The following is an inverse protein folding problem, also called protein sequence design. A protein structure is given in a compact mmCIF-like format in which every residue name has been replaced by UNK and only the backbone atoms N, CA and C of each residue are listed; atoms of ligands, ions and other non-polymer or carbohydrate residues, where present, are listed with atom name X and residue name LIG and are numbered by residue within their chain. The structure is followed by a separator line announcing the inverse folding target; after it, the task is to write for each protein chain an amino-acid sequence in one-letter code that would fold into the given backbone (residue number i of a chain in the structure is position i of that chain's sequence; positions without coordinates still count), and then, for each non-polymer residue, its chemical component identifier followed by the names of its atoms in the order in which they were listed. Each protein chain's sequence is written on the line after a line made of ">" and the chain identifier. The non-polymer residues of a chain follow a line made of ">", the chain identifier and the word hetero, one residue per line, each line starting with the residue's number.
data_IF_658149885878
#
_entry.id   IF_658149885878
#
_cell.length_a   1.000
_cell.length_b   1.000
_cell.length_c   1.000
_cell.angle_alpha   90.00
_cell.angle_beta   90.00
_cell.angle_gamma   90.00
#
_symmetry.space_group_name_H-M   'P 1'
#
loop_
_entity.id
_entity.type
_entity.pdbx_description
1 polymer ?
#
# COMPACT_ATOMS: atom_id res chain seq x y z
N UNK A 1 -43.90 67.64 2.61
CA UNK A 1 -43.89 65.84 3.34
C UNK A 1 -43.26 65.18 2.00
N UNK A 2 -42.04 64.71 2.70
CA UNK A 2 -41.15 63.88 1.80
C UNK A 2 -40.77 62.24 3.11
N UNK A 3 -41.48 61.67 2.60
CA UNK A 3 -41.41 60.18 3.11
C UNK A 3 -40.48 59.22 2.65
N UNK A 4 -39.24 58.88 3.30
CA UNK A 4 -38.10 58.21 2.98
C UNK A 4 -38.43 56.55 3.14
N UNK A 5 -38.27 56.12 2.04
CA UNK A 5 -38.51 54.54 2.01
C UNK A 5 -37.20 53.81 2.41
N UNK A 6 -37.16 53.96 3.60
CA UNK A 6 -36.22 52.12 4.08
C UNK A 6 -36.34 51.32 3.53
N UNK A 7 -34.81 50.69 2.42
CA UNK A 7 -34.75 49.40 2.33
C UNK A 7 -33.64 48.42 3.27
N UNK A 8 -34.79 47.76 3.44
CA UNK A 8 -34.38 46.67 4.61
C UNK A 8 -33.61 45.53 3.59
N UNK A 9 -32.38 45.99 3.71
CA UNK A 9 -31.82 44.90 3.19
C UNK A 9 -31.29 43.17 3.70
N UNK A 10 -32.09 42.33 3.16
CA UNK A 10 -32.04 41.08 3.83
C UNK A 10 -30.62 40.58 3.21
N UNK A 11 -29.87 40.29 4.25
CA UNK A 11 -28.58 39.69 4.30
C UNK A 11 -28.65 38.30 4.68
N UNK A 12 -29.20 37.30 3.47
CA UNK A 12 -29.31 36.06 3.79
C UNK A 12 -27.63 35.34 4.30
N UNK A 13 -27.20 34.82 5.34
CA UNK A 13 -26.24 33.94 5.62
C UNK A 13 -26.45 32.41 5.30
N UNK A 14 -25.80 32.04 3.56
CA UNK A 14 -25.48 30.67 4.02
C UNK A 14 -24.86 29.96 4.30
N UNK A 15 -24.93 29.47 5.84
CA UNK A 15 -24.07 28.63 6.23
C UNK A 15 -23.97 27.48 5.54
N UNK A 16 -22.71 27.35 4.70
CA UNK A 16 -21.94 26.26 4.22
C UNK A 16 -21.23 25.40 5.52
N UNK A 17 -22.25 24.32 5.72
CA UNK A 17 -22.49 23.20 6.10
C UNK A 17 -21.11 22.22 5.71
N UNK A 18 -19.72 22.76 6.13
CA UNK A 18 -18.58 22.22 5.64
C UNK A 18 -18.87 20.50 6.35
N UNK A 19 -19.59 19.91 5.38
CA UNK A 19 -19.34 18.64 5.58
C UNK A 19 -17.84 17.92 5.13
N UNK A 20 -16.61 17.94 6.54
CA UNK A 20 -15.73 17.04 5.94
C UNK A 20 -15.96 15.80 6.28
N UNK A 21 -16.19 15.49 4.58
CA UNK A 21 -15.87 14.11 4.10
C UNK A 21 -14.45 13.81 4.66
N UNK A 22 -14.81 12.65 5.40
CA UNK A 22 -13.39 12.18 5.72
C UNK A 22 -12.44 11.15 4.41
N UNK A 23 -11.78 11.70 4.10
CA UNK A 23 -11.37 11.20 2.75
C UNK A 23 -10.52 10.28 3.18
N UNK A 24 -10.67 9.02 2.58
CA UNK A 24 -9.89 7.61 2.98
C UNK A 24 -8.66 7.57 2.76
N UNK A 25 -7.74 7.47 3.74
CA UNK A 25 -5.84 7.28 3.49
C UNK A 25 -5.74 6.38 2.13
N UNK A 26 -5.21 7.53 1.08
CA UNK A 26 -4.48 6.40 0.25
C UNK A 26 -3.40 5.87 0.41
N UNK A 27 -3.24 4.30 -0.14
CA UNK A 27 -2.25 3.91 0.14
C UNK A 27 -1.60 2.57 -0.73
N UNK A 28 0.06 3.15 -0.72
CA UNK A 28 0.22 1.66 -1.75
C UNK A 28 0.56 0.78 -0.53
N UNK A 29 0.59 -0.68 -0.59
CA UNK A 29 1.04 -1.61 -0.07
C UNK A 29 2.17 -1.91 -0.48
N UNK A 30 3.36 -2.65 -0.10
CA UNK A 30 4.49 -3.21 -0.57
C UNK A 30 4.05 -4.52 0.29
N UNK A 31 4.59 -5.71 -0.37
CA UNK A 31 4.16 -6.58 0.53
C UNK A 31 4.40 -7.99 -0.23
N UNK A 32 4.99 -9.13 0.86
CA UNK A 32 5.30 -10.67 0.35
C UNK A 32 4.26 -11.28 0.60
N UNK A 33 3.30 -11.17 -0.05
CA UNK A 33 2.18 -12.15 0.99
C UNK A 33 2.23 -13.51 1.33
N UNK A 34 2.50 -13.16 2.41
CA UNK A 34 2.27 -14.83 3.06
C UNK A 34 0.91 -14.32 3.83
N UNK A 35 0.56 -15.09 4.87
CA UNK A 35 -0.94 -15.90 5.40
C UNK A 35 -1.44 -14.24 5.88
N UNK A 36 -0.29 -13.25 7.03
CA UNK A 36 -0.31 -12.64 7.45
C UNK A 36 -0.84 -11.40 6.77
N UNK A 37 0.17 -11.12 5.85
CA UNK A 37 -0.13 -9.90 5.26
C UNK A 37 -1.61 -10.01 4.28
N UNK A 38 -1.40 -11.37 4.06
CA UNK A 38 -3.34 -11.64 3.22
C UNK A 38 -4.18 -10.58 3.94
N UNK A 39 -4.07 -11.08 5.30
CA UNK A 39 -5.51 -10.55 5.89
C UNK A 39 -4.78 -9.31 6.15
N UNK A 40 -4.01 -8.46 6.37
CA UNK A 40 -3.60 -7.02 6.05
C UNK A 40 -4.25 -6.57 4.97
N UNK A 41 -3.79 -7.18 3.83
CA UNK A 41 -4.29 -6.70 2.24
C UNK A 41 -5.94 -6.30 2.34
N UNK A 42 -6.60 -7.49 2.82
CA UNK A 42 -8.06 -7.75 2.73
C UNK A 42 -8.67 -6.72 3.77
N UNK A 43 -8.14 -6.52 5.14
CA UNK A 43 -8.62 -5.99 6.08
C UNK A 43 -8.37 -4.33 5.56
N UNK A 44 -7.13 -3.93 4.45
CA UNK A 44 -7.43 -2.42 4.22
C UNK A 44 -8.34 -2.76 3.16
N UNK A 45 -8.66 -3.51 1.94
CA UNK A 45 -9.49 -3.35 1.11
C UNK A 45 -11.18 -2.99 1.84
N UNK A 46 -11.08 -4.04 2.89
CA UNK A 46 -12.15 -4.15 3.55
C UNK A 46 -12.87 -2.71 4.26
N UNK A 47 -11.84 -1.72 4.58
CA UNK A 47 -11.85 -0.79 5.44
C UNK A 47 -12.24 0.66 4.53
N UNK A 48 -13.52 1.32 5.62
CA UNK A 48 -13.96 2.45 4.90
C UNK A 48 -13.54 3.54 5.14
N UNK A 49 -12.12 3.87 5.31
CA UNK A 49 -11.44 4.58 5.54
C UNK A 49 -9.54 4.45 4.74
N UNK A 50 -9.74 3.55 4.14
CA UNK A 50 -8.43 3.03 3.40
C UNK A 50 -8.69 3.09 2.30
N UNK A 51 -8.00 3.41 0.95
CA UNK A 51 -8.16 3.53 -0.14
C UNK A 51 -6.53 2.68 -1.05
N UNK A 52 -6.65 1.79 -1.19
CA UNK A 52 -5.61 0.58 -1.59
C UNK A 52 -5.35 1.04 -3.31
N UNK A 53 -4.53 2.21 -3.27
CA UNK A 53 -4.41 2.19 -4.44
C UNK A 53 -3.71 1.55 -5.47
N UNK A 54 -3.11 0.42 -4.91
CA UNK A 54 -1.86 -0.31 -5.80
C UNK A 54 -1.52 -1.44 -4.36
N UNK A 55 -1.01 -2.31 -5.18
CA UNK A 55 -0.29 -3.53 -4.56
C UNK A 55 1.44 -3.76 -4.69
N UNK A 56 2.25 -3.86 -3.95
CA UNK A 56 3.55 -4.03 -4.73
C UNK A 56 3.92 -5.47 -4.21
N UNK A 57 4.55 -6.40 -4.62
CA UNK A 57 5.35 -7.14 -4.45
C UNK A 57 6.59 -7.10 -4.31
N UNK A 58 6.88 -8.14 -3.26
CA UNK A 58 8.47 -8.19 -2.90
C UNK A 58 8.52 -9.27 -2.82
N UNK A 59 10.25 -10.12 -2.97
CA UNK A 59 10.84 -11.42 -1.76
C UNK A 59 10.43 -11.35 -0.16
N UNK A 60 10.53 -12.17 0.29
CA UNK A 60 10.49 -12.40 1.82
C UNK A 60 9.86 -13.59 2.11
N UNK A 61 8.50 -13.54 2.66
CA UNK A 61 8.04 -14.77 2.84
C UNK A 61 7.47 -16.02 1.82
N UNK A 62 8.06 -15.56 0.80
CA UNK A 62 7.64 -16.16 -0.90
C UNK A 62 8.79 -15.03 -1.63
N UNK A 63 9.21 -16.25 -2.62
CA UNK A 63 9.80 -15.63 -3.91
C UNK A 63 8.58 -14.61 -4.50
N UNK A 64 9.51 -13.41 -4.97
CA UNK A 64 8.64 -12.06 -5.98
C UNK A 64 7.74 -12.56 -6.57
N UNK A 65 7.80 -13.48 -7.20
CA UNK A 65 6.99 -14.29 -8.47
C UNK A 65 5.90 -14.54 -8.09
N UNK A 66 6.03 -15.50 -7.20
CA UNK A 66 5.19 -15.88 -6.35
C UNK A 66 3.77 -14.93 -5.35
N UNK A 67 4.73 -14.18 -4.82
CA UNK A 67 4.27 -12.72 -4.10
C UNK A 67 3.37 -12.34 -5.42
N UNK A 68 3.95 -11.79 -6.45
CA UNK A 68 2.68 -11.17 -7.12
C UNK A 68 1.89 -11.90 -7.90
N UNK A 69 1.63 -13.41 -7.95
CA UNK A 69 0.71 -14.37 -7.92
C UNK A 69 -0.50 -13.98 -6.87
N UNK A 70 -0.06 -14.48 -5.62
CA UNK A 70 -0.76 -14.17 -4.76
C UNK A 70 -1.11 -12.70 -4.16
N UNK A 71 -0.70 -11.78 -4.28
CA UNK A 71 -1.55 -11.04 -4.65
C UNK A 71 -2.82 -10.64 -6.00
N UNK A 72 -2.57 -10.93 -6.71
CA UNK A 72 -3.23 -10.93 -7.57
C UNK A 72 -4.40 -12.01 -7.56
N UNK A 73 -4.52 -13.19 -6.95
CA UNK A 73 -5.29 -14.15 -6.06
C UNK A 73 -6.69 -13.20 -5.80
N UNK A 74 -5.54 -12.70 -4.56
CA UNK A 74 -6.10 -12.00 -3.40
C UNK A 74 -7.14 -11.23 -3.64
N UNK A 75 -7.03 -10.32 -4.73
CA UNK A 75 -7.97 -9.02 -5.13
C UNK A 75 -8.97 -9.74 -6.11
N UNK A 76 -8.52 -11.53 -6.74
CA UNK A 76 -9.83 -11.89 -7.03
C UNK A 76 -10.87 -12.74 -6.00
N UNK A 77 -10.42 -12.98 -5.36
CA UNK A 77 -11.40 -13.57 -3.91
C UNK A 77 -12.18 -12.60 -3.19
N UNK A 78 -11.86 -11.21 -3.71
CA UNK A 78 -12.54 -10.16 -3.23
C UNK A 78 -13.45 -9.26 -4.40
N UNK A 79 -12.98 -9.64 -5.59
CA UNK A 79 -13.51 -8.98 -6.40
C UNK A 79 -12.90 -7.49 -6.96
N UNK A 80 -11.94 -7.31 -6.49
CA UNK A 80 -11.38 -5.78 -6.24
C UNK A 80 -10.18 -5.62 -7.68
N UNK A 81 -10.76 -4.36 -7.90
CA UNK A 81 -9.65 -3.69 -9.48
C UNK A 81 -8.35 -2.93 -8.79
N UNK A 82 -7.52 -3.76 -8.09
CA UNK A 82 -6.29 -3.12 -7.59
C UNK A 82 -5.13 -2.95 -8.48
N UNK A 83 -4.20 -2.18 -8.94
CA UNK A 83 -3.08 -3.25 -9.72
C UNK A 83 -2.31 -3.30 -9.09
N UNK A 84 -1.76 -4.28 -9.78
CA UNK A 84 -0.59 -4.81 -9.06
C UNK A 84 1.12 -4.47 -9.92
N UNK A 85 2.04 -4.32 -8.99
CA UNK A 85 3.08 -3.91 -9.76
C UNK A 85 4.08 -4.89 -8.93
N UNK A 86 4.81 -5.49 -10.08
CA UNK A 86 6.19 -6.83 -9.41
C UNK A 86 7.42 -5.96 -8.99
N UNK A 87 8.04 -6.03 -7.84
CA UNK A 87 9.12 -5.98 -7.08
C UNK A 87 10.52 -6.59 -7.47
N UNK A 88 11.62 -6.14 -6.99
CA UNK A 88 12.81 -6.86 -6.14
C UNK A 88 12.49 -8.03 -6.42
N UNK A 89 13.57 -8.81 -6.85
CA UNK A 89 13.75 -10.19 -6.37
C UNK A 89 14.81 -10.62 -4.85
N UNK A 90 15.48 -9.72 -5.20
CA UNK A 90 16.78 -9.89 -4.04
C UNK A 90 16.65 -8.52 -3.18
N UNK A 91 17.37 -8.36 -2.17
CA UNK A 91 18.08 -6.91 -1.26
C UNK A 91 19.16 -6.54 -2.31
N UNK A 92 19.43 -5.46 -1.70
CA UNK A 92 20.28 -4.51 -2.43
C UNK A 92 21.93 -4.80 -2.21
N UNK A 93 22.01 -5.27 -0.80
CA UNK A 93 23.42 -5.47 -0.41
C UNK A 93 23.56 -7.03 0.24
N UNK A 94 22.12 -7.36 1.30
CA UNK A 94 22.59 -8.18 2.05
C UNK A 94 22.64 -9.68 1.26
N UNK A 95 22.76 -10.95 1.87
CA UNK A 95 21.98 -12.29 1.22
C UNK A 95 20.54 -11.91 1.50
N UNK A 96 20.10 -12.86 0.35
CA UNK A 96 18.74 -12.81 0.80
C UNK A 96 18.49 -14.35 1.52
N UNK A 97 17.57 -14.40 2.38
CA UNK A 97 17.09 -15.50 3.29
C UNK A 97 16.44 -16.34 2.94
N UNK A 98 16.81 -17.59 3.52
CA UNK A 98 15.89 -18.79 2.86
C UNK A 98 14.15 -18.53 3.51
N UNK A 99 13.57 -18.42 1.70
CA UNK A 99 12.15 -18.16 2.35
C UNK A 99 11.19 -19.46 3.38
N UNK A 100 10.92 -18.69 4.33
CA UNK A 100 10.31 -19.10 5.56
C UNK A 100 9.07 -19.92 5.57
N UNK A 101 9.16 -21.12 4.74
CA UNK A 101 7.71 -22.19 4.24
C UNK A 101 7.11 -22.79 5.75
N UNK A 102 8.08 -23.15 6.91
CA UNK A 102 7.12 -23.34 8.17
C UNK A 102 6.52 -22.63 8.41
N UNK A 103 6.40 -21.06 8.35
CA UNK A 103 5.07 -20.45 8.69
C UNK A 103 4.26 -20.41 7.97
N UNK A 104 4.69 -19.90 6.80
CA UNK A 104 3.19 -19.15 5.62
C UNK A 104 3.12 -20.78 4.64
N UNK A 105 3.78 -21.98 4.72
CA UNK A 105 3.07 -22.87 3.53
C UNK A 105 4.34 -22.78 2.51
N UNK A 106 3.89 -23.39 1.35
CA UNK A 106 5.23 -23.63 0.00
C UNK A 106 4.39 -22.80 -0.92
N UNK A 107 3.18 -21.97 -0.34
CA UNK A 107 2.24 -21.40 -1.46
C UNK A 107 2.40 -19.95 -0.97
N UNK A 108 2.94 -19.89 0.61
CA UNK A 108 2.42 -18.71 0.74
C UNK A 108 1.28 -17.96 1.83
N UNK A 109 0.28 -19.43 1.71
CA UNK A 109 -1.03 -19.06 1.58
C UNK A 109 -1.51 -20.03 2.79
N UNK A 110 -0.70 -20.56 3.89
CA UNK A 110 -0.69 -21.91 4.97
C UNK A 110 -1.67 -23.24 3.57
N UNK A 111 -0.96 -23.30 2.23
CA UNK A 111 -1.00 -24.60 1.76
C UNK A 111 -2.66 -24.62 1.46
N UNK A 112 -3.52 -23.70 1.14
CA UNK A 112 -4.98 -23.63 0.82
C UNK A 112 -5.24 -23.70 -0.74
N UNK A 113 -4.00 -23.70 -1.56
CA UNK A 113 -4.09 -23.65 -3.15
C UNK A 113 -5.14 -22.43 -4.05
N UNK A 114 -5.36 -21.87 -3.09
CA UNK A 114 -5.83 -20.70 -4.09
C UNK A 114 -6.13 -20.53 -5.76
N UNK A 115 -6.82 -20.29 -6.22
CA UNK A 115 -6.61 -20.52 -8.32
C UNK A 115 -6.10 -19.42 -8.51
N UNK A 116 -5.43 -20.15 -9.69
CA UNK A 116 -4.43 -19.06 -10.12
C UNK A 116 -5.51 -18.08 -10.58
N UNK A 117 -4.99 -16.43 -10.95
CA UNK A 117 -5.37 -15.44 -11.27
C UNK A 117 -5.39 -15.76 -12.56
N UNK A 118 -6.47 -14.67 -13.63
CA UNK A 118 -5.97 -14.82 -14.65
C UNK A 118 -5.61 -12.98 -14.74
N UNK A 119 -5.67 -12.51 -13.94
CA UNK A 119 -4.97 -11.21 -14.34
C UNK A 119 -3.34 -11.08 -14.62
N UNK A 120 -2.90 -9.74 -14.87
CA UNK A 120 -1.91 -9.76 -15.27
C UNK A 120 -0.99 -8.53 -14.28
N UNK A 121 0.39 -8.48 -13.38
CA UNK A 121 0.95 -7.05 -13.30
C UNK A 121 1.07 -6.23 -14.25
N UNK A 122 1.75 -5.40 -13.81
CA UNK A 122 1.66 -3.50 -14.66
C UNK A 122 2.86 -4.21 -15.07
N UNK A 123 2.89 -3.58 -16.54
CA UNK A 123 4.32 -3.95 -17.11
C UNK A 123 5.34 -2.48 -16.82
N UNK A 124 5.55 -2.47 -14.93
CA UNK A 124 6.17 -1.40 -14.54
C UNK A 124 6.62 -2.25 -13.64
N UNK A 125 7.86 -2.00 -12.91
CA UNK A 125 8.42 -2.61 -11.47
C UNK A 125 7.57 -1.11 -10.60
N UNK A 126 7.64 -2.22 -9.33
CA UNK A 126 7.23 -2.22 -8.21
C UNK A 126 7.86 -0.41 -8.06
N UNK A 127 8.94 0.17 -8.15
CA UNK A 127 9.73 0.76 -7.71
C UNK A 127 9.01 2.11 -8.85
N UNK A 128 9.17 1.72 -9.95
CA UNK A 128 8.65 2.96 -11.22
C UNK A 128 7.35 3.20 -10.83
N UNK A 129 6.09 2.52 -10.24
CA UNK A 129 4.98 2.41 -9.66
C UNK A 129 4.92 3.41 -9.02
N UNK A 130 6.07 3.11 -7.37
CA UNK A 130 5.28 3.78 -6.50
C UNK A 130 6.34 5.60 -6.78
N UNK A 131 7.06 6.00 -7.75
CA UNK A 131 7.30 7.11 -8.49
C UNK A 131 6.33 7.68 -9.33
N UNK A 132 5.45 6.95 -9.75
CA UNK A 132 4.92 7.74 -11.25
C UNK A 132 3.81 8.08 -10.14
N UNK A 133 3.12 7.39 -8.94
CA UNK A 133 1.97 7.61 -8.37
C UNK A 133 2.03 8.35 -7.55
N UNK A 134 2.98 8.77 -6.77
CA UNK A 134 3.38 9.81 -5.42
C UNK A 134 3.78 11.21 -6.07
N UNK A 135 4.49 10.97 -7.26
CA UNK A 135 5.20 12.32 -7.83
C UNK A 135 3.24 12.78 -8.20
N UNK A 136 2.40 12.10 -9.15
CA UNK A 136 1.44 12.80 -9.54
C UNK A 136 0.55 12.77 -8.58
N UNK A 137 0.92 12.45 -6.78
CA UNK A 137 -0.05 12.74 -6.05
C UNK A 137 0.34 13.32 -4.83
N UNK A 138 0.82 14.61 -5.15
CA UNK A 138 2.18 15.02 -3.95
C UNK A 138 1.72 15.05 -2.85
N UNK A 139 2.24 14.21 -1.61
CA UNK A 139 1.65 14.73 -0.31
C UNK A 139 0.29 13.80 -0.24
N UNK A 140 -0.23 12.95 -1.30
CA UNK A 140 -1.55 12.10 -0.99
C UNK A 140 -1.95 10.82 -0.59
N UNK A 141 -0.44 9.78 -0.84
CA UNK A 141 -0.07 8.66 -1.00
C UNK A 141 0.48 8.23 0.22
N UNK A 142 0.52 7.19 1.19
CA UNK A 142 1.31 6.76 1.92
C UNK A 142 1.55 5.08 1.78
N UNK A 143 2.88 5.49 1.63
CA UNK A 143 3.43 3.20 1.85
C UNK A 143 3.32 2.58 3.50
N UNK A 144 2.60 1.81 2.77
CA UNK A 144 2.62 0.68 3.42
C UNK A 144 3.92 -0.25 3.29
N UNK A 145 4.98 -0.34 4.38
CA UNK A 145 5.74 -1.49 4.05
C UNK A 145 5.60 -2.97 4.69
N UNK A 146 4.79 -3.71 4.69
CA UNK A 146 4.49 -5.04 4.98
C UNK A 146 6.09 -5.88 4.94
N UNK A 147 6.82 -6.31 3.58
CA UNK A 147 7.98 -6.84 3.01
C UNK A 147 9.47 -6.10 3.55
N UNK A 148 10.30 -6.31 2.89
CA UNK A 148 11.70 -5.75 2.95
C UNK A 148 11.13 -4.44 2.17
N UNK A 149 11.96 -3.31 2.80
CA UNK A 149 11.95 -2.04 2.06
C UNK A 149 12.49 -1.50 0.48
N UNK A 150 13.28 -2.85 -0.14
CA UNK A 150 14.04 -2.56 -1.12
C UNK A 150 13.59 -1.97 -2.26
N UNK A 151 12.05 -2.11 -2.80
CA UNK A 151 11.66 -0.98 -4.10
C UNK A 151 11.42 0.16 -3.77
N UNK A 152 11.20 0.73 -2.23
CA UNK A 152 10.87 1.58 -1.54
C UNK A 152 12.50 2.56 -1.61
N UNK A 153 13.36 2.28 -1.25
CA UNK A 153 14.50 2.00 -1.60
C UNK A 153 15.52 2.35 -2.87
N UNK A 154 14.70 1.75 -3.74
CA UNK A 154 15.14 1.60 -5.64
C UNK A 154 14.08 2.82 -5.99
N UNK A 155 12.96 3.22 -5.30
CA UNK A 155 12.47 4.28 -5.95
C UNK A 155 12.65 5.54 -5.48
N UNK A 156 13.22 5.83 -4.18
CA UNK A 156 13.91 6.94 -3.71
C UNK A 156 15.23 6.80 -4.62
N UNK A 157 15.93 6.57 -4.64
CA UNK A 157 17.22 5.64 -5.75
C UNK A 157 16.69 6.48 -7.22
N UNK A 158 15.40 6.30 -7.80
CA UNK A 158 15.08 6.73 -9.36
C UNK A 158 14.63 7.99 -8.83
N UNK A 159 14.03 8.46 -8.31
CA UNK A 159 13.48 9.92 -7.98
C UNK A 159 13.56 10.41 -6.34
N UNK A 160 14.11 11.01 -6.14
CA UNK A 160 14.93 11.55 -4.58
C UNK A 160 14.15 12.82 -4.18
N UNK A 161 13.39 13.36 -4.82
CA UNK A 161 12.19 14.08 -4.27
C UNK A 161 10.78 13.64 -3.88
N UNK A 162 11.02 11.95 -4.12
CA UNK A 162 10.13 10.92 -3.22
C UNK A 162 9.66 11.15 -1.74
N UNK A 163 10.90 11.42 -1.13
CA UNK A 163 10.99 12.21 0.33
C UNK A 163 10.57 12.97 1.02
N UNK A 164 9.68 13.70 0.00
CA UNK A 164 9.32 14.91 0.36
C UNK A 164 7.83 15.14 -0.28
N UNK A 165 7.82 14.19 -1.09
CA UNK A 165 6.08 14.39 -1.50
C UNK A 165 5.39 12.85 -1.24
N UNK A 166 5.99 12.09 -0.86
CA UNK A 166 5.12 10.87 -0.09
C UNK A 166 4.54 11.34 1.08
N UNK A 167 3.42 10.82 1.54
CA UNK A 167 2.50 11.12 2.98
C UNK A 167 3.48 10.95 4.23
N UNK A 168 4.16 9.91 3.94
CA UNK A 168 4.38 8.77 4.83
C UNK A 168 4.49 7.68 4.68
N UNK A 169 5.50 7.25 4.89
CA UNK A 169 5.81 5.41 5.62
C UNK A 169 5.80 5.22 6.56
N UNK A 170 5.10 3.41 6.89
CA UNK A 170 4.53 2.64 7.66
C UNK A 170 5.51 1.37 7.70
N UNK A 171 6.12 0.97 8.13
CA UNK A 171 7.15 0.40 7.95
C UNK A 171 6.84 -0.73 9.08
N UNK A 172 6.62 -1.97 9.06
CA UNK A 172 6.61 -3.16 9.66
C UNK A 172 8.42 -3.78 9.75
N UNK A 173 9.15 -2.61 10.97
CA UNK A 173 10.35 -2.77 10.85
C UNK A 173 11.51 -3.56 11.54
N UNK A 174 10.72 -4.18 12.08
CA UNK A 174 11.27 -5.17 13.48
C UNK A 174 11.31 -4.98 14.73
N UNK A 175 11.65 -5.45 15.59
CA UNK A 175 11.45 -5.73 17.48
C UNK A 175 12.79 -4.81 17.58
N UNK A 176 12.18 -4.06 18.95
CA UNK A 176 13.27 -3.38 19.57
C UNK A 176 13.56 -3.91 21.48
N UNK A 177 12.79 -4.50 22.08
CA UNK A 177 11.79 -4.89 23.10
C UNK A 177 12.42 -6.04 23.16
N UNK A 178 11.84 -6.96 22.31
CA UNK A 178 11.79 -8.23 22.71
C UNK A 178 12.33 -8.92 21.48
N UNK A 179 12.70 -10.20 21.88
CA UNK A 179 13.54 -11.06 20.71
C UNK A 179 12.27 -11.09 19.22
N UNK A 180 13.11 -11.18 18.09
CA UNK A 180 12.37 -11.80 17.14
C UNK A 180 11.78 -13.50 16.50
N UNK A 181 10.99 -13.24 15.65
CA UNK A 181 10.54 -14.59 15.94
C UNK A 181 11.60 -15.18 14.83
N UNK A 182 12.22 -14.71 14.06
CA UNK A 182 13.40 -15.25 12.67
C UNK A 182 14.28 -14.81 12.94
N UNK A 183 14.69 -13.45 13.71
CA UNK A 183 15.99 -13.03 13.74
C UNK A 183 15.99 -12.85 15.24
N UNK A 184 17.07 -12.13 16.10
CA UNK A 184 17.22 -11.55 16.80
C UNK A 184 16.71 -10.21 17.05
N UNK A 185 16.11 -9.69 15.69
CA UNK A 185 16.30 -8.07 15.33
C UNK A 185 14.34 -8.24 14.38
N UNK A 186 13.57 -9.72 14.28
CA UNK A 186 13.20 -9.79 13.26
C UNK A 186 11.78 -10.70 13.50
#
# INVERSE_FOLDING_TARGET
>A
MTGTLAHRGLTVFLLLAAFSINAKERVIIDTDPGVDDSQAILFAIASDKIEVVGLNSIFGNVDTGLATRNALRLLDLVDANIPVASGSVRPLYAKKLPTPTFVHGKDGLGEIWVPESSRAALDLTAAEFIVETVMSNPGEISLIALGPMTNIALALALEPRLATNVKRIVAMGGVLAVPGNVSPVA
#
